data_IF_629143500467
#
_entry.id   IF_629143500467
#
_cell.length_a   1.000
_cell.length_b   1.000
_cell.length_c   1.000
_cell.angle_alpha   90.00
_cell.angle_beta   90.00
_cell.angle_gamma   90.00
#
_symmetry.space_group_name_H-M   'P 1'
#
loop_
_entity.id
_entity.type
_entity.pdbx_description
1 polymer ?
#
# COMPACT_ATOMS: atom_id res chain seq x y z
N UNK A 1 14.80 -50.50 -23.76
CA UNK A 1 14.23 -49.64 -23.85
C UNK A 1 12.58 -49.00 -23.72
N UNK A 2 12.70 -48.44 -22.59
CA UNK A 2 11.63 -48.30 -22.26
C UNK A 2 10.50 -46.97 -23.17
N UNK A 3 9.40 -47.16 -23.91
CA UNK A 3 8.57 -45.94 -24.68
C UNK A 3 8.32 -45.27 -23.84
N UNK A 4 8.61 -43.88 -23.52
CA UNK A 4 7.89 -42.70 -22.61
C UNK A 4 6.01 -42.48 -22.42
N UNK A 5 5.62 -42.72 -21.59
CA UNK A 5 4.16 -43.11 -21.72
C UNK A 5 3.62 -41.43 -22.24
N UNK A 6 2.76 -41.35 -23.21
CA UNK A 6 2.27 -40.24 -23.68
C UNK A 6 2.02 -39.46 -22.73
N UNK A 7 1.92 -37.67 -22.51
CA UNK A 7 1.01 -36.78 -21.62
C UNK A 7 -0.18 -37.61 -21.63
N UNK A 8 -0.95 -36.73 -20.35
CA UNK A 8 -2.28 -36.87 -20.28
C UNK A 8 -2.73 -36.11 -20.96
N UNK A 9 -3.70 -35.85 -21.75
CA UNK A 9 -4.10 -34.24 -22.20
C UNK A 9 -5.42 -33.75 -20.81
N UNK A 10 -4.69 -32.38 -21.21
CA UNK A 10 -5.73 -31.34 -19.69
C UNK A 10 -7.10 -31.78 -19.93
N UNK A 11 -7.31 -31.33 -19.40
CA UNK A 11 -9.15 -31.34 -19.15
C UNK A 11 -9.54 -30.04 -19.76
N UNK A 12 -10.04 -29.50 -21.04
CA UNK A 12 -10.54 -28.07 -21.32
C UNK A 12 -11.23 -27.25 -19.95
N UNK A 13 -10.80 -26.39 -19.35
CA UNK A 13 -11.68 -25.93 -18.36
C UNK A 13 -13.10 -25.13 -18.91
N UNK A 14 -13.98 -25.86 -17.43
CA UNK A 14 -15.45 -25.32 -17.93
C UNK A 14 -15.61 -24.26 -17.52
N UNK A 15 -16.84 -23.21 -18.38
CA UNK A 15 -17.37 -21.98 -18.50
C UNK A 15 -17.40 -21.63 -17.26
N UNK A 16 -17.76 -22.30 -16.11
CA UNK A 16 -17.66 -21.67 -14.45
C UNK A 16 -16.13 -21.13 -14.32
N UNK A 17 -15.16 -22.21 -14.42
CA UNK A 17 -13.75 -22.06 -14.15
C UNK A 17 -13.44 -20.62 -14.75
N UNK A 18 -13.68 -20.47 -16.02
CA UNK A 18 -13.34 -19.12 -16.80
C UNK A 18 -13.81 -18.15 -16.14
N UNK A 19 -14.84 -17.94 -15.49
CA UNK A 19 -15.64 -16.80 -15.26
C UNK A 19 -14.59 -16.45 -13.56
N UNK A 20 -14.68 -17.51 -12.98
CA UNK A 20 -13.75 -17.84 -11.50
C UNK A 20 -12.04 -16.98 -11.90
N UNK A 21 -11.90 -17.36 -12.73
CA UNK A 21 -10.20 -16.89 -13.11
C UNK A 21 -10.28 -15.43 -13.75
N UNK A 22 -11.46 -14.97 -14.16
CA UNK A 22 -11.10 -13.38 -14.69
C UNK A 22 -11.75 -12.88 -13.78
N UNK A 23 -12.79 -13.18 -12.71
CA UNK A 23 -13.08 -12.33 -11.24
C UNK A 23 -11.91 -12.51 -10.54
N UNK A 24 -10.80 -13.46 -10.42
CA UNK A 24 -9.93 -13.18 -9.67
C UNK A 24 -8.74 -12.54 -10.29
N UNK A 25 -8.29 -12.23 -11.25
CA UNK A 25 -7.79 -11.27 -12.10
C UNK A 25 -8.00 -9.82 -11.89
N UNK A 26 -8.88 -9.96 -11.71
CA UNK A 26 -9.95 -8.42 -11.66
C UNK A 26 -9.50 -7.84 -10.10
N UNK A 27 -10.11 -8.77 -9.38
CA UNK A 27 -9.52 -8.99 -7.82
C UNK A 27 -8.05 -8.25 -7.50
N UNK A 28 -7.23 -9.22 -8.26
CA UNK A 28 -5.56 -9.07 -8.18
C UNK A 28 -5.08 -7.53 -8.65
N UNK A 29 -5.90 -7.51 -9.77
CA UNK A 29 -5.24 -5.90 -10.33
C UNK A 29 -5.99 -4.76 -9.31
N UNK A 30 -7.16 -4.53 -9.42
CA UNK A 30 -7.57 -4.27 -8.25
C UNK A 30 -7.67 -3.28 -6.90
N UNK A 31 -6.82 -4.97 -5.98
CA UNK A 31 -6.08 -4.86 -4.93
C UNK A 31 -4.94 -4.93 -5.02
N UNK A 32 -4.08 -4.60 -6.07
CA UNK A 32 -2.36 -4.15 -6.56
C UNK A 32 -2.52 -3.15 -7.34
N UNK A 33 -3.40 -2.28 -7.76
CA UNK A 33 -3.45 -0.64 -7.97
C UNK A 33 -3.73 -0.18 -6.51
N UNK A 34 -5.17 -0.43 -6.30
CA UNK A 34 -5.34 0.40 -4.96
C UNK A 34 -4.56 0.20 -3.91
N UNK A 35 -4.31 -0.68 -3.80
CA UNK A 35 -3.05 -1.10 -2.59
C UNK A 35 -1.69 -0.02 -2.39
N UNK A 36 -1.48 -0.64 -3.74
CA UNK A 36 -0.13 0.40 -4.35
C UNK A 36 0.26 1.13 -4.19
N UNK A 37 -0.80 1.69 -4.87
CA UNK A 37 -1.26 3.18 -5.01
C UNK A 37 -1.00 4.10 -3.47
N UNK A 38 -1.96 3.25 -2.71
CA UNK A 38 -2.25 4.13 -1.84
C UNK A 38 -0.83 3.81 -0.73
N UNK A 39 -0.01 3.08 -1.15
CA UNK A 39 1.22 3.01 -0.01
C UNK A 39 2.41 3.88 -0.76
N UNK A 40 1.94 4.02 -2.25
CA UNK A 40 3.38 4.45 -2.58
C UNK A 40 2.80 6.46 -2.50
N UNK A 41 1.47 6.44 -2.35
CA UNK A 41 1.19 8.15 -1.68
C UNK A 41 1.91 8.59 -0.35
N UNK A 42 1.66 7.74 0.36
CA UNK A 42 1.60 7.99 2.21
C UNK A 42 3.14 8.25 1.97
N UNK A 43 3.80 7.66 1.28
CA UNK A 43 4.94 7.33 1.26
C UNK A 43 6.02 8.69 0.34
N UNK A 44 5.01 9.35 -0.65
CA UNK A 44 5.16 10.48 -1.44
C UNK A 44 5.15 11.68 -0.14
N UNK A 45 3.78 11.37 -0.01
CA UNK A 45 3.54 12.94 1.52
C UNK A 45 4.36 13.03 2.28
N UNK A 46 4.89 12.06 2.84
CA UNK A 46 5.90 11.74 3.72
C UNK A 46 7.35 12.56 3.49
N UNK A 47 7.66 12.01 1.90
CA UNK A 47 8.72 12.54 1.50
C UNK A 47 8.53 14.21 1.01
N UNK A 48 7.30 15.01 0.18
CA UNK A 48 7.05 16.10 0.48
C UNK A 48 7.18 16.89 1.92
N UNK A 49 6.45 16.21 2.64
CA UNK A 49 6.59 16.81 3.89
C UNK A 49 8.16 16.97 4.60
N UNK A 50 9.08 16.18 4.25
CA UNK A 50 10.15 16.03 5.28
C UNK A 50 11.32 17.42 4.14
N UNK A 51 10.85 17.49 2.88
CA UNK A 51 11.52 18.32 1.92
C UNK A 51 11.09 20.10 2.19
N UNK A 52 9.83 20.24 2.40
CA UNK A 52 9.69 21.07 2.31
C UNK A 52 8.62 21.66 3.66
N UNK A 53 7.69 20.87 4.43
CA UNK A 53 6.79 20.82 5.36
C UNK A 53 7.29 21.54 6.30
N UNK A 54 6.37 22.77 6.83
CA UNK A 54 6.98 23.40 8.14
C UNK A 54 7.51 22.63 8.90
N UNK A 55 8.35 23.10 9.81
CA UNK A 55 9.12 22.20 10.87
C UNK A 55 8.20 23.06 12.21
N UNK A 56 8.01 21.79 13.18
CA UNK A 56 7.30 22.37 14.55
C UNK A 56 7.18 21.00 15.29
N UNK A 57 6.72 21.36 16.16
CA UNK A 57 6.21 20.34 17.30
C UNK A 57 4.45 20.05 17.56
N UNK A 58 4.78 18.45 17.35
CA UNK A 58 3.34 18.15 17.72
C UNK A 58 3.13 17.93 19.69
N UNK A 59 2.19 18.50 19.75
CA UNK A 59 1.56 18.12 21.25
C UNK A 59 0.00 17.13 20.93
N UNK A 60 0.42 15.61 21.25
CA UNK A 60 -1.03 14.47 21.51
C UNK A 60 -1.54 14.94 22.25
N UNK A 61 -2.98 14.85 21.84
CA UNK A 61 -4.18 15.30 22.38
C UNK A 61 -4.81 13.58 22.67
N UNK A 62 -4.94 12.81 21.75
CA UNK A 62 -5.64 10.98 21.50
C UNK A 62 -4.42 10.30 20.84
N UNK A 63 -4.88 9.26 20.67
CA UNK A 63 -4.55 7.93 20.07
C UNK A 63 -5.16 7.01 19.55
N UNK A 64 -5.32 7.50 18.05
CA UNK A 64 -6.26 6.05 17.50
C UNK A 64 -5.44 4.73 17.33
N UNK A 65 -6.47 3.90 17.54
CA UNK A 65 -5.47 2.29 17.14
C UNK A 65 -6.25 1.98 15.79
N UNK A 66 -5.54 1.57 15.16
CA UNK A 66 -5.85 0.61 14.22
C UNK A 66 -5.95 -0.93 14.49
N UNK A 67 -5.93 -2.04 14.11
CA UNK A 67 -5.77 -3.64 14.18
C UNK A 67 -4.26 -3.70 14.47
N UNK A 68 -3.29 -2.99 13.80
CA UNK A 68 -1.93 -3.48 13.35
C UNK A 68 -0.93 -2.57 14.58
N UNK A 69 -1.69 -1.23 14.35
CA UNK A 69 -0.45 -0.10 15.33
C UNK A 69 -1.56 1.09 15.30
N UNK A 70 -1.19 1.81 16.31
CA UNK A 70 -1.78 2.81 16.95
C UNK A 70 -1.01 4.54 16.25
N UNK A 71 -1.41 5.28 16.01
CA UNK A 71 -0.83 6.59 15.60
C UNK A 71 -1.01 7.86 16.82
N UNK A 72 -0.61 8.80 17.16
CA UNK A 72 -0.97 10.08 17.81
C UNK A 72 -1.54 11.00 17.17
N UNK A 73 -2.47 11.72 17.66
CA UNK A 73 -3.30 12.83 17.54
C UNK A 73 -3.41 13.80 17.62
N UNK A 74 -3.15 14.76 17.58
CA UNK A 74 -2.94 16.26 18.33
C UNK A 74 -2.56 17.56 17.37
N UNK A 75 -2.46 18.58 17.93
CA UNK A 75 -2.00 19.81 17.82
C UNK A 75 -0.20 20.04 17.31
N UNK A 76 -0.69 20.38 16.57
CA UNK A 76 0.98 20.84 15.43
C UNK A 76 1.20 22.11 15.65
N UNK A 77 1.89 23.02 16.18
CA UNK A 77 2.17 24.52 16.40
C UNK A 77 3.84 24.40 15.18
N UNK A 78 3.68 25.32 14.25
CA UNK A 78 5.12 25.47 13.52
C UNK A 78 6.34 26.03 14.57
N UNK A 79 7.30 26.18 14.24
CA UNK A 79 8.67 26.85 15.18
C UNK A 79 8.21 28.61 15.17
N UNK A 80 7.74 28.87 14.08
CA UNK A 80 7.35 30.38 14.38
C UNK A 80 6.41 30.52 14.94
N UNK A 81 5.33 29.63 15.07
CA UNK A 81 3.86 30.15 15.26
C UNK A 81 3.11 30.72 14.57
N UNK A 82 3.73 30.71 13.17
CA UNK A 82 2.33 31.16 12.29
C UNK A 82 1.61 29.99 11.79
N UNK A 83 1.93 28.92 12.49
CA UNK A 83 0.86 27.52 11.40
C UNK A 83 0.34 26.66 12.52
N UNK A 84 -0.95 26.66 13.26
CA UNK A 84 -1.58 25.82 14.09
C UNK A 84 -2.00 24.65 13.37
N UNK A 85 -2.12 23.76 13.40
CA UNK A 85 -3.38 22.44 13.23
C UNK A 85 -3.50 21.73 14.25
N UNK A 86 -5.04 21.34 14.53
CA UNK A 86 -5.88 20.49 15.56
C UNK A 86 -6.16 19.08 14.45
N UNK A 87 -6.12 17.93 14.99
CA UNK A 87 -6.11 16.78 15.06
C UNK A 87 -5.02 16.17 14.26
N UNK A 88 -3.70 16.68 14.01
CA UNK A 88 -2.68 15.74 13.31
C UNK A 88 -2.64 14.54 13.56
N UNK A 89 -2.38 14.05 12.64
CA UNK A 89 -2.24 12.34 12.76
C UNK A 89 -0.45 12.25 12.39
N UNK A 90 0.07 12.42 13.95
CA UNK A 90 1.54 11.34 13.33
C UNK A 90 2.05 10.77 12.73
N UNK A 91 2.55 10.61 12.03
CA UNK A 91 3.33 9.49 10.90
C UNK A 91 4.31 9.23 11.40
N UNK A 92 5.22 8.04 12.65
CA UNK A 92 6.31 7.91 12.79
C UNK A 92 7.23 6.97 12.28
N UNK A 93 8.63 6.57 12.26
CA UNK A 93 9.09 5.25 12.36
C UNK A 93 9.18 4.57 13.37
N UNK A 94 8.56 5.57 14.70
CA UNK A 94 8.37 4.17 15.81
C UNK A 94 7.35 4.20 16.28
N UNK A 95 7.12 2.62 16.24
CA UNK A 95 5.54 1.61 16.41
C UNK A 95 4.82 2.34 17.53
N UNK A 96 3.97 3.17 17.88
CA UNK A 96 3.17 3.55 18.83
C UNK A 96 2.07 2.52 19.39
N UNK A 97 2.40 1.78 20.78
CA UNK A 97 1.82 0.64 21.08
C UNK A 97 0.32 1.29 21.83
N UNK A 98 -0.49 0.97 22.52
CA UNK A 98 -1.90 1.21 23.12
C UNK A 98 -1.53 1.38 24.77
N UNK A 99 -0.42 0.89 25.59
CA UNK A 99 0.25 0.94 26.43
C UNK A 99 1.12 2.23 26.37
N UNK A 100 1.52 2.76 25.46
CA UNK A 100 2.46 3.82 25.38
C UNK A 100 2.07 4.93 26.23
N UNK A 101 2.72 5.63 27.29
CA UNK A 101 2.44 6.98 27.89
C UNK A 101 2.67 7.90 26.71
N UNK A 102 1.03 8.78 26.83
CA UNK A 102 1.22 10.49 25.92
C UNK A 102 2.36 11.36 26.27
N UNK A 103 3.14 10.86 25.56
CA UNK A 103 4.16 12.49 25.27
C UNK A 103 3.74 13.41 25.64
N UNK A 104 4.32 15.06 26.56
CA UNK A 104 4.33 16.09 26.35
C UNK A 104 3.93 16.77 24.96
N UNK A 105 5.19 16.51 24.22
CA UNK A 105 4.92 16.90 22.30
C UNK A 105 6.11 16.17 22.11
N UNK A 106 6.28 16.30 21.04
CA UNK A 106 7.00 15.70 19.87
C UNK A 106 7.46 16.93 19.51
N UNK A 107 8.81 16.95 19.38
CA UNK A 107 9.67 18.32 18.55
C UNK A 107 10.25 17.55 17.28
N UNK A 108 10.51 18.61 16.35
CA UNK A 108 11.08 18.31 14.91
C UNK A 108 10.75 17.40 14.19
N UNK A 109 9.09 17.56 13.81
CA UNK A 109 8.01 17.02 13.27
C UNK A 109 7.68 17.67 12.06
N UNK A 110 7.43 17.23 10.85
CA UNK A 110 7.30 18.72 9.84
C UNK A 110 5.90 18.25 8.77
N UNK A 111 4.95 19.41 8.87
CA UNK A 111 3.70 19.15 8.13
C UNK A 111 3.57 19.05 7.23
N UNK A 112 2.89 17.82 6.72
CA UNK A 112 1.76 18.27 5.28
C UNK A 112 0.73 18.13 5.21
N UNK A 113 0.23 19.31 4.95
CA UNK A 113 -0.55 20.45 5.18
C UNK A 113 -2.05 20.00 4.15
N UNK A 114 -2.34 18.52 4.18
CA UNK A 114 -3.32 18.62 3.40
C UNK A 114 -4.92 19.13 4.06
N UNK A 115 -5.53 19.53 3.16
CA UNK A 115 -7.19 20.30 3.77
C UNK A 115 -7.86 18.88 4.23
N UNK A 116 -7.57 17.69 3.78
CA UNK A 116 -9.16 16.85 4.10
C UNK A 116 -8.19 15.77 6.06
N UNK A 117 -6.97 15.50 5.69
CA UNK A 117 -6.33 15.15 6.91
C UNK A 117 -4.94 16.03 6.89
N UNK A 118 -4.78 16.51 7.81
CA UNK A 118 -3.40 16.81 8.35
C UNK A 118 -2.47 15.93 8.51
N UNK A 119 -1.11 15.87 8.45
CA UNK A 119 -0.38 14.55 8.56
C UNK A 119 1.27 15.13 9.03
N UNK A 120 1.48 14.74 10.00
CA UNK A 120 2.97 15.31 10.84
C UNK A 120 3.44 14.06 10.44
N UNK A 121 4.68 14.33 10.17
CA UNK A 121 6.16 13.13 10.09
C UNK A 121 7.14 13.36 10.45
N UNK A 122 7.68 12.45 11.78
CA UNK A 122 8.74 12.91 12.12
C UNK A 122 10.36 12.88 11.13
N UNK A 123 11.42 13.84 11.66
CA UNK A 123 12.81 13.29 10.64
C UNK A 123 13.13 12.28 10.45
N UNK A 124 13.12 11.14 11.93
CA UNK A 124 13.47 10.03 11.18
C UNK A 124 12.50 9.17 10.26
N UNK A 125 11.29 9.16 10.09
CA UNK A 125 10.31 8.83 9.04
C UNK A 125 10.97 8.30 7.55
N UNK A 126 11.11 7.29 6.83
CA UNK A 126 11.65 6.38 5.79
C UNK A 126 10.49 6.69 4.95
N UNK A 127 10.27 7.12 4.11
CA UNK A 127 9.64 7.17 2.86
C UNK A 127 9.84 6.00 1.98
N UNK A 128 10.49 5.28 1.60
CA UNK A 128 11.97 4.53 0.70
C UNK A 128 10.90 3.26 1.35
N UNK A 129 10.93 2.77 2.78
CA UNK A 129 10.13 1.27 2.58
C UNK A 129 8.62 1.35 1.53
N UNK A 130 8.24 2.37 2.15
CA UNK A 130 6.41 2.52 1.34
C UNK A 130 6.85 2.55 0.16
N UNK A 131 7.41 3.66 -0.44
CA UNK A 131 7.23 3.35 -2.19
C UNK A 131 7.97 1.82 -2.47
N UNK A 132 9.10 1.50 -2.13
CA UNK A 132 9.56 0.22 -2.86
C UNK A 132 8.32 -1.31 -2.77
N UNK A 133 7.67 -1.16 -1.39
CA UNK A 133 6.73 -2.28 -1.29
C UNK A 133 5.71 -1.61 -2.00
N UNK A 134 4.94 -0.70 -2.24
CA UNK A 134 4.35 -0.43 -2.91
C UNK A 134 4.14 -0.22 -4.36
N UNK A 135 5.34 -0.13 -4.90
CA UNK A 135 5.34 -0.31 -6.01
C UNK A 135 6.25 -2.13 -6.84
N UNK A 136 6.76 -2.58 -5.91
CA UNK A 136 6.77 -3.69 -5.57
C UNK A 136 4.92 -5.00 -5.93
N UNK A 137 4.32 -4.41 -4.98
CA UNK A 137 2.87 -5.13 -5.02
C UNK A 137 2.19 -4.44 -6.23
N UNK A 138 2.60 -3.70 -6.77
CA UNK A 138 1.68 -3.15 -8.11
C UNK A 138 2.35 -3.93 -9.29
N UNK A 139 3.43 -3.59 -9.64
CA UNK A 139 4.09 -4.56 -10.49
C UNK A 139 4.25 -6.19 -10.41
N UNK A 140 4.14 -6.73 -9.02
CA UNK A 140 3.83 -7.86 -8.84
C UNK A 140 2.51 -8.27 -9.12
N UNK A 141 1.43 -7.92 -9.24
CA UNK A 141 0.22 -7.70 -9.15
C UNK A 141 -0.03 -7.78 -10.64
N UNK A 142 0.25 -7.05 -11.01
CA UNK A 142 -0.03 -6.69 -13.06
C UNK A 142 0.89 -7.96 -13.51
N UNK A 143 2.03 -7.90 -13.32
CA UNK A 143 2.74 -9.38 -13.82
C UNK A 143 2.04 -10.72 -13.37
N UNK A 144 1.16 -11.14 -12.46
CA UNK A 144 0.75 -12.27 -11.92
C UNK A 144 -0.79 -12.23 -12.95
N UNK A 145 -1.23 -11.15 -13.11
CA UNK A 145 -2.67 -11.24 -14.14
C UNK A 145 -2.20 -10.94 -15.47
N UNK A 146 -1.11 -10.52 -15.87
CA UNK A 146 -0.54 -10.79 -16.82
C UNK A 146 -0.60 -12.10 -17.60
N UNK A 147 0.64 -13.04 -16.91
CA UNK A 147 0.59 -14.18 -16.88
C UNK A 147 -0.65 -15.35 -16.67
N UNK A 148 -1.76 -15.18 -15.87
CA UNK A 148 -2.56 -15.98 -15.63
C UNK A 148 -3.74 -15.43 -17.15
N UNK A 149 -3.51 -14.53 -17.38
CA UNK A 149 -4.17 -14.06 -18.93
C UNK A 149 -3.47 -15.07 -20.13
N UNK A 150 -2.30 -14.71 -20.06
CA UNK A 150 -1.84 -15.79 -20.84
C UNK A 150 -2.09 -16.94 -21.14
N UNK A 151 -1.79 -17.80 -19.81
CA UNK A 151 -2.24 -18.62 -19.30
C UNK A 151 -3.31 -19.37 -20.07
N UNK A 152 -5.01 -18.73 -19.76
CA UNK A 152 -5.81 -19.03 -20.25
C UNK A 152 -6.18 -18.57 -21.72
N UNK A 153 -5.39 -17.55 -22.14
CA UNK A 153 -4.99 -17.44 -23.95
C UNK A 153 -4.66 -18.82 -24.51
N UNK A 154 -3.44 -19.11 -24.22
CA UNK A 154 -2.52 -20.73 -24.71
C UNK A 154 -3.64 -21.73 -24.14
N UNK A 155 -4.35 -22.08 -23.39
CA UNK A 155 -5.28 -22.63 -23.09
C UNK A 155 -6.70 -22.56 -24.40
N UNK A 156 -7.09 -21.66 -24.40
CA UNK A 156 -7.76 -21.31 -25.48
C UNK A 156 -7.19 -22.00 -26.93
N UNK A 157 -6.09 -21.22 -27.02
CA UNK A 157 -5.30 -21.85 -28.47
C UNK A 157 -5.25 -23.02 -28.56
N UNK A 158 -4.93 -23.99 -27.48
CA UNK A 158 -4.55 -25.44 -27.98
C UNK A 158 -6.12 -25.89 -28.12
N UNK A 159 -7.26 -25.81 -27.41
CA UNK A 159 -8.00 -26.44 -27.47
C UNK A 159 -9.29 -25.82 -28.59
N UNK A 160 -8.77 -24.48 -29.45
CA UNK A 160 -9.28 -24.94 -30.45
C UNK A 160 -8.52 -25.67 -32.08
N UNK A 161 -6.85 -25.85 -31.56
CA UNK A 161 -6.29 -26.49 -32.66
C UNK A 161 -6.60 -27.96 -32.40
N UNK A 162 -7.33 -28.66 -31.45
CA UNK A 162 -7.57 -29.78 -31.25
C UNK A 162 -9.05 -30.46 -31.54
N UNK A 163 -9.84 -29.11 -32.13
CA UNK A 163 -11.05 -29.57 -32.72
C UNK A 163 -10.96 -29.23 -33.92
N UNK A 164 -9.86 -28.57 -34.65
CA UNK A 164 -10.25 -28.54 -36.24
C UNK A 164 -9.67 -29.75 -36.65
#
# INVERSE_FOLDING_TARGET
MTTPKPPKPSKPLSKGGRVVIWTLIMFIVTLGVFGGIAVIADGVDGGDALADGPVGTLTPTDRECGDVSCWWIGEFVSEDGAITRSGVVLRDAETVRRGDPMPSGIDNVRLHDDPERPTAYTDDYNPVPGIVIGGFLLVFCLVTAVLLARMVRRHKRAGHAAAA
#
